data_IF_237297888144
#
_entry.id   IF_237297888144
#
_cell.length_a   1.000
_cell.length_b   1.000
_cell.length_c   1.000
_cell.angle_alpha   90.00
_cell.angle_beta   90.00
_cell.angle_gamma   90.00
#
_symmetry.space_group_name_H-M   'P 1'
#
loop_
_entity.id
_entity.type
_entity.pdbx_description
1 polymer ?
#
# COMPACT_ATOMS: atom_id res chain seq x y z
N UNK A 1 -14.10 -6.97 -11.79
CA UNK A 1 -12.97 -7.09 -11.06
C UNK A 1 -12.53 -8.52 -9.58
N UNK A 2 -13.43 -9.02 -9.36
CA UNK A 2 -13.61 -9.74 -8.58
C UNK A 2 -14.15 -11.48 -9.14
N UNK A 3 -13.79 -11.63 -10.12
CA UNK A 3 -14.27 -12.82 -10.73
C UNK A 3 -13.75 -14.43 -9.58
N UNK A 4 -14.16 -14.95 -9.11
CA UNK A 4 -13.86 -15.99 -8.25
C UNK A 4 -13.18 -16.94 -8.95
N UNK A 5 -13.65 -16.96 -9.98
CA UNK A 5 -13.49 -18.39 -10.89
C UNK A 5 -12.01 -17.77 -12.01
N UNK A 6 -11.43 -16.60 -12.28
CA UNK A 6 -10.10 -16.46 -12.49
C UNK A 6 -9.45 -15.28 -12.17
N UNK A 7 -9.11 -15.72 -10.67
CA UNK A 7 -7.90 -15.03 -9.94
C UNK A 7 -7.03 -14.65 -10.45
N UNK A 8 -6.45 -13.33 -10.88
CA UNK A 8 -5.07 -12.88 -11.35
C UNK A 8 -3.73 -12.93 -10.45
N UNK A 9 -3.46 -14.27 -11.01
CA UNK A 9 -2.09 -14.43 -10.04
C UNK A 9 -1.05 -13.51 -10.93
N UNK A 10 -0.17 -13.08 -9.48
CA UNK A 10 1.42 -12.53 -9.23
C UNK A 10 2.34 -13.16 -8.61
N UNK A 11 3.28 -12.52 -8.68
CA UNK A 11 4.09 -13.21 -8.28
C UNK A 11 4.46 -13.80 -7.08
N UNK A 12 4.61 -14.83 -6.14
CA UNK A 12 4.52 -14.98 -4.74
C UNK A 12 5.91 -14.27 -4.11
N UNK A 13 5.57 -13.07 -3.34
CA UNK A 13 7.12 -12.20 -3.48
C UNK A 13 7.49 -12.20 -1.50
N UNK A 14 6.32 -13.47 -0.75
CA UNK A 14 6.71 -13.28 0.38
C UNK A 14 7.31 -11.86 1.45
N UNK A 15 6.49 -10.97 1.06
CA UNK A 15 6.65 -9.81 2.20
C UNK A 15 6.22 -9.91 3.44
N UNK A 16 6.56 -9.06 3.84
CA UNK A 16 6.38 -9.31 4.69
C UNK A 16 4.75 -8.09 5.04
N UNK A 17 3.55 -8.34 6.23
CA UNK A 17 2.74 -7.51 5.79
C UNK A 17 2.73 -6.17 6.65
N UNK A 18 2.03 -5.31 5.71
CA UNK A 18 2.03 -3.96 6.00
C UNK A 18 1.99 -3.57 7.58
N UNK A 19 3.22 -2.40 7.87
CA UNK A 19 3.18 -2.14 9.09
C UNK A 19 2.41 -0.63 9.22
N UNK A 20 1.50 -0.30 9.96
CA UNK A 20 1.07 0.98 10.26
C UNK A 20 1.59 1.06 11.23
N UNK A 21 1.56 2.60 11.55
CA UNK A 21 1.99 3.32 12.39
C UNK A 21 1.23 4.90 12.58
N UNK A 22 0.27 5.01 13.32
CA UNK A 22 -0.94 5.84 13.29
C UNK A 22 -1.22 6.48 11.82
N UNK A 23 -2.17 6.13 10.93
CA UNK A 23 -2.49 5.87 9.72
C UNK A 23 -3.93 6.46 9.55
N UNK A 24 -4.64 7.82 9.18
CA UNK A 24 -5.41 7.72 8.66
C UNK A 24 -5.94 7.28 7.21
N UNK A 25 -6.29 6.25 7.05
CA UNK A 25 -6.80 5.41 6.03
C UNK A 25 -8.50 5.54 5.26
N UNK A 26 -8.99 6.34 4.36
CA UNK A 26 -10.30 6.27 3.79
C UNK A 26 -10.29 6.14 2.41
N UNK A 27 -11.20 5.12 1.78
CA UNK A 27 -11.45 4.53 0.40
C UNK A 27 -10.12 4.24 -0.24
N UNK A 28 -9.02 3.70 0.52
CA UNK A 28 -7.82 3.48 0.10
C UNK A 28 -7.72 1.99 -0.08
N UNK A 29 -6.28 1.82 -0.88
CA UNK A 29 -6.13 0.43 -1.00
C UNK A 29 -4.38 -0.10 -0.75
N UNK A 30 -4.39 -0.89 -0.03
CA UNK A 30 -2.53 -0.90 0.43
C UNK A 30 -1.95 -2.21 -0.01
N UNK A 31 -0.97 -1.88 -0.58
CA UNK A 31 -0.45 -3.86 -1.07
C UNK A 31 0.74 -3.87 0.03
N UNK A 32 1.20 -4.86 -0.21
CA UNK A 32 1.90 -5.55 0.74
C UNK A 32 3.33 -4.98 0.89
N UNK A 33 4.02 -5.14 2.60
CA UNK A 33 5.26 -4.83 3.01
C UNK A 33 5.64 -3.32 2.95
N UNK A 34 4.50 -2.78 3.14
CA UNK A 34 4.04 -1.53 3.12
C UNK A 34 4.75 -0.87 4.19
N UNK A 35 5.19 0.33 5.15
CA UNK A 35 5.64 1.14 6.33
C UNK A 35 5.36 2.92 6.06
N UNK A 36 3.94 2.42 7.35
CA UNK A 36 3.28 3.91 6.76
C UNK A 36 3.70 4.55 8.38
N UNK A 37 3.82 5.42 8.33
CA UNK A 37 3.95 6.45 9.96
C UNK A 37 3.47 7.40 9.72
N UNK A 38 2.28 8.15 10.98
CA UNK A 38 1.51 9.36 11.17
C UNK A 38 1.44 10.38 9.67
N UNK A 39 0.57 9.30 9.01
CA UNK A 39 -0.13 9.76 7.97
C UNK A 39 -1.67 9.98 7.70
N UNK A 40 -1.83 10.49 6.17
CA UNK A 40 -3.04 10.40 6.33
C UNK A 40 -2.95 10.17 4.45
N UNK A 41 -4.05 9.22 4.05
CA UNK A 41 -4.20 8.41 2.83
C UNK A 41 -5.60 8.61 2.46
N UNK A 42 -6.32 8.99 1.41
CA UNK A 42 -7.69 9.51 1.22
C UNK A 42 -7.97 8.88 -0.45
N UNK A 43 -8.76 7.96 -0.74
CA UNK A 43 -9.15 7.76 -2.48
C UNK A 43 -7.60 7.01 -3.08
N UNK A 44 -6.83 6.35 -2.52
CA UNK A 44 -5.40 6.23 -3.56
C UNK A 44 -5.36 4.83 -3.20
N UNK A 45 -4.39 4.45 -3.86
CA UNK A 45 -3.62 2.89 -3.88
C UNK A 45 -2.29 3.11 -3.65
N UNK A 46 -2.23 2.19 -2.81
CA UNK A 46 -0.64 2.30 -2.34
C UNK A 46 0.17 1.27 -2.79
N UNK A 47 0.80 0.62 -3.38
CA UNK A 47 1.70 -0.24 -4.32
C UNK A 47 2.41 -0.73 -3.03
N UNK A 48 3.02 -1.70 -3.20
CA UNK A 48 3.99 -2.89 -2.62
C UNK A 48 5.49 -1.95 -2.20
N UNK A 49 5.76 -2.49 -0.74
CA UNK A 49 7.31 -1.89 -0.20
C UNK A 49 6.96 -0.57 -0.19
N UNK A 50 6.06 0.54 -0.14
CA UNK A 50 5.99 1.60 -0.26
C UNK A 50 6.39 2.09 1.27
N UNK A 51 7.55 2.89 1.24
CA UNK A 51 7.59 3.63 2.55
C UNK A 51 7.10 5.11 2.88
N UNK A 52 6.06 5.30 3.36
CA UNK A 52 5.18 6.70 4.17
C UNK A 52 6.04 6.74 5.39
N UNK A 53 6.48 8.39 5.03
CA UNK A 53 6.97 8.84 6.23
C UNK A 53 5.74 9.94 7.39
N UNK A 54 6.30 9.96 8.18
CA UNK A 54 5.46 11.08 9.32
C UNK A 54 5.03 12.52 8.37
N UNK A 55 3.60 12.64 8.55
CA UNK A 55 3.17 13.73 8.22
C UNK A 55 2.96 13.93 6.82
N UNK A 56 3.24 12.94 5.83
CA UNK A 56 2.37 12.75 4.78
C UNK A 56 0.98 12.66 4.79
N UNK A 57 0.79 13.21 3.73
CA UNK A 57 -0.84 13.43 2.66
C UNK A 57 -1.00 12.68 1.41
N UNK A 58 -1.61 12.10 1.21
CA UNK A 58 -2.00 11.30 -0.40
C UNK A 58 -2.98 11.32 -0.60
N UNK A 59 -3.45 11.70 -1.26
CA UNK A 59 -5.02 12.39 -1.64
C UNK A 59 -5.09 11.29 -3.21
N UNK A 60 -6.50 11.05 -4.19
CA UNK A 60 -6.39 10.77 -4.94
C UNK A 60 -5.30 10.44 -6.44
N UNK A 61 -4.49 9.60 -5.36
CA UNK A 61 -3.30 9.76 -6.11
C UNK A 61 -2.38 7.60 -6.60
N UNK A 62 -1.99 7.37 -7.27
CA UNK A 62 -1.77 5.96 -7.12
C UNK A 62 0.07 5.44 -6.48
N UNK A 63 0.13 5.37 -6.02
CA UNK A 63 1.90 4.84 -5.69
C UNK A 63 1.88 3.42 -6.25
N UNK A 64 3.40 3.05 -7.03
CA UNK A 64 3.01 2.05 -7.69
C UNK A 64 4.33 1.41 -6.34
N UNK A 65 4.92 1.71 -5.18
CA UNK A 65 5.91 1.12 -4.61
C UNK A 65 7.20 1.20 -4.81
N UNK A 66 8.00 0.17 -4.13
CA UNK A 66 8.98 -0.11 -4.58
C UNK A 66 9.71 -1.57 -4.77
N UNK A 67 10.81 -1.40 -5.71
CA UNK A 67 11.59 -2.87 -6.30
C UNK A 67 12.01 -3.65 -4.83
N UNK A 68 12.90 -2.99 -4.30
CA UNK A 68 13.76 -3.54 -3.29
C UNK A 68 13.61 -2.42 -1.90
N UNK A 69 13.82 -2.49 -0.76
CA UNK A 69 14.11 -2.49 0.65
C UNK A 69 14.81 -1.27 0.68
N UNK A 70 14.78 -0.20 0.88
CA UNK A 70 16.11 0.56 1.48
C UNK A 70 16.67 0.34 2.77
#
# INVERSE_FOLDING_TARGET
FYDRSSPIYTQPRYLPPSKMLDADITDSVIGEGCVIKNCKIFHSVVGLRSCISEGAIIEDTLLMGADYYE
#
